data_IF_254921961201
#
_entry.id   IF_254921961201
#
_cell.length_a   1.000
_cell.length_b   1.000
_cell.length_c   1.000
_cell.angle_alpha   90.00
_cell.angle_beta   90.00
_cell.angle_gamma   90.00
#
_symmetry.space_group_name_H-M   'P 1'
#
loop_
_entity.id
_entity.type
_entity.pdbx_description
1 polymer ?
#
# COMPACT_ATOMS: atom_id res chain seq x y z
N UNK A 1 22.37 -9.50 1.93
CA UNK A 1 22.11 -10.35 1.26
C UNK A 1 21.75 -10.78 -0.43
N UNK A 2 22.25 -12.11 -0.64
CA UNK A 2 22.17 -12.05 -1.92
C UNK A 2 21.50 -11.99 -2.77
N UNK A 3 21.36 -12.05 -4.21
CA UNK A 3 20.31 -11.57 -5.03
C UNK A 3 19.06 -12.87 -4.97
N UNK A 4 19.73 -13.82 -4.74
CA UNK A 4 18.34 -15.00 -4.94
C UNK A 4 17.92 -15.52 -3.83
N UNK A 5 18.82 -14.91 -2.36
CA UNK A 5 17.81 -14.76 -1.29
C UNK A 5 16.77 -13.83 -0.94
N UNK A 6 17.36 -12.33 -1.41
CA UNK A 6 16.32 -11.15 -1.68
C UNK A 6 15.20 -11.69 -2.49
N UNK A 7 15.30 -12.21 -3.08
CA UNK A 7 13.81 -12.56 -4.14
C UNK A 7 13.45 -13.52 -3.74
N UNK A 8 13.70 -14.58 -3.22
CA UNK A 8 13.03 -15.91 -2.55
C UNK A 8 12.55 -15.32 -1.30
N UNK A 9 12.94 -14.41 -0.63
CA UNK A 9 12.34 -14.23 0.57
C UNK A 9 10.99 -12.82 0.21
N UNK A 10 11.46 -12.14 -0.68
CA UNK A 10 10.15 -11.67 -1.22
C UNK A 10 9.33 -12.31 -1.86
N UNK A 11 9.53 -13.68 -2.36
CA UNK A 11 8.19 -14.59 -2.92
C UNK A 11 7.55 -14.83 -1.86
N UNK A 12 7.95 -15.41 -0.70
CA UNK A 12 7.85 -16.26 0.42
C UNK A 12 6.42 -15.57 1.33
N UNK A 13 6.84 -13.81 1.43
CA UNK A 13 6.22 -13.11 1.80
C UNK A 13 4.92 -12.91 1.48
N UNK A 14 5.21 -12.33 0.20
CA UNK A 14 4.03 -11.76 -0.75
C UNK A 14 3.23 -12.91 -1.13
N UNK A 15 3.57 -14.28 -0.83
CA UNK A 15 2.83 -15.16 -1.44
C UNK A 15 1.76 -15.61 -0.19
N UNK A 16 2.06 -15.17 0.91
CA UNK A 16 1.02 -15.03 1.47
C UNK A 16 -0.18 -14.23 1.65
N UNK A 17 0.19 -12.96 1.40
CA UNK A 17 -0.75 -12.28 1.08
C UNK A 17 -1.61 -12.54 -0.74
N UNK A 18 -1.12 -12.99 -1.38
CA UNK A 18 -1.50 -13.55 -2.73
C UNK A 18 -2.45 -14.46 -2.47
N UNK A 19 -2.38 -15.37 -1.75
CA UNK A 19 -3.14 -16.33 -1.32
C UNK A 19 -4.79 -15.92 -0.28
N UNK A 20 -4.92 -14.44 -0.77
CA UNK A 20 -6.11 -13.63 0.24
C UNK A 20 -6.08 -14.20 1.20
N UNK A 21 -5.01 -14.38 1.95
CA UNK A 21 -5.33 -13.87 3.93
C UNK A 21 -6.32 -13.47 4.31
N UNK A 22 -7.23 -13.91 5.14
CA UNK A 22 -8.58 -13.24 5.40
C UNK A 22 -8.40 -11.53 6.06
N UNK A 23 -7.53 -12.16 7.22
CA UNK A 23 -7.07 -10.67 7.82
C UNK A 23 -6.59 -9.45 7.32
N UNK A 24 -5.48 -9.48 6.00
CA UNK A 24 -4.76 -8.77 5.67
C UNK A 24 -5.97 -7.69 4.27
N UNK A 25 -7.10 -9.14 3.80
CA UNK A 25 -7.53 -8.20 3.12
C UNK A 25 -9.11 -8.01 4.10
N UNK A 26 -9.51 -8.09 5.05
CA UNK A 26 -10.23 -7.40 5.75
C UNK A 26 -9.73 -6.17 5.88
N UNK A 27 -8.64 -5.96 6.36
CA UNK A 27 -7.93 -4.81 6.67
C UNK A 27 -7.68 -4.14 5.64
N UNK A 28 -7.31 -4.50 4.45
CA UNK A 28 -7.02 -3.76 3.10
C UNK A 28 -8.08 -3.25 2.51
N UNK A 29 -8.93 -3.95 2.54
CA UNK A 29 -10.82 -3.71 1.92
C UNK A 29 -11.74 -3.07 3.08
N UNK A 30 -11.72 -3.37 4.49
CA UNK A 30 -12.60 -2.54 5.40
C UNK A 30 -11.84 -1.39 5.41
N UNK A 31 -10.57 -0.84 5.02
CA UNK A 31 -9.96 0.56 5.47
C UNK A 31 -10.95 1.48 4.64
N UNK A 32 -10.69 0.58 3.01
CA UNK A 32 -11.33 1.87 2.49
C UNK A 32 -13.45 1.55 2.42
N UNK A 33 -13.71 0.81 2.87
CA UNK A 33 -15.06 0.61 2.60
C UNK A 33 -15.64 1.84 4.06
N UNK A 34 -14.31 2.28 5.31
CA UNK A 34 -15.38 2.41 6.51
C UNK A 34 -14.23 4.00 6.13
N UNK A 35 -13.50 4.32 5.36
CA UNK A 35 -12.96 5.63 4.40
C UNK A 35 -14.00 6.24 4.07
N UNK A 36 -14.82 5.48 3.02
CA UNK A 36 -15.64 5.79 2.28
C UNK A 36 -16.67 6.74 3.01
N UNK A 37 -17.59 5.39 3.90
CA UNK A 37 -18.80 5.57 5.06
C UNK A 37 -18.21 6.55 5.75
N UNK A 38 -17.43 7.46 6.31
CA UNK A 38 -16.91 8.33 6.96
C UNK A 38 -16.47 9.54 5.78
N UNK A 39 -16.59 9.76 4.83
CA UNK A 39 -16.83 10.80 4.00
C UNK A 39 -18.06 10.61 3.93
N UNK A 40 -19.07 9.70 3.05
CA UNK A 40 -20.67 10.22 3.20
C UNK A 40 -20.79 10.23 4.12
N UNK A 41 -21.05 10.38 5.33
CA UNK A 41 -21.54 10.79 6.66
C UNK A 41 -21.11 12.19 6.92
N UNK A 42 -19.54 12.62 6.86
CA UNK A 42 -19.23 13.90 6.88
C UNK A 42 -19.81 14.52 6.49
N UNK A 43 -19.79 14.58 5.06
CA UNK A 43 -20.53 15.70 3.81
C UNK A 43 -21.61 16.31 4.23
N UNK A 44 -22.53 15.78 5.24
CA UNK A 44 -23.60 16.72 6.26
C UNK A 44 -23.94 16.74 7.40
N UNK A 45 -22.54 16.51 7.80
CA UNK A 45 -23.02 16.51 9.63
C UNK A 45 -21.28 17.41 10.07
N UNK A 46 -20.51 17.52 9.15
CA UNK A 46 -19.00 18.50 9.14
C UNK A 46 -18.81 19.67 8.48
N UNK A 47 -18.39 20.58 9.26
CA UNK A 47 -18.42 21.70 8.02
C UNK A 47 -16.84 22.67 8.96
N UNK A 48 -16.34 23.60 7.57
CA UNK A 48 -15.40 24.18 7.79
C UNK A 48 -13.97 23.26 8.03
N UNK A 49 -13.15 23.23 8.60
CA UNK A 49 -11.84 22.39 8.84
C UNK A 49 -11.92 21.13 9.29
N UNK A 50 -13.37 20.90 10.02
CA UNK A 50 -13.15 19.36 10.28
C UNK A 50 -14.11 18.75 8.91
N UNK A 51 -14.58 19.49 7.47
CA UNK A 51 -14.91 18.57 6.73
C UNK A 51 -13.80 18.52 5.83
N UNK A 52 -12.49 19.46 5.51
CA UNK A 52 -11.69 19.95 4.90
C UNK A 52 -10.25 18.45 5.63
N UNK A 53 -10.64 18.31 7.11
CA UNK A 53 -9.85 16.59 7.72
C UNK A 53 -10.02 15.60 6.89
N UNK A 54 -11.12 15.56 6.81
CA UNK A 54 -11.61 14.10 6.18
C UNK A 54 -11.33 13.85 4.80
N UNK A 55 -11.74 15.16 4.08
CA UNK A 55 -11.63 15.49 2.43
C UNK A 55 -9.66 15.04 2.29
N UNK A 56 -9.39 15.58 2.96
CA UNK A 56 -7.73 15.43 3.09
C UNK A 56 -7.09 14.02 3.30
N UNK A 57 -8.06 13.49 4.14
CA UNK A 57 -7.20 12.11 4.71
C UNK A 57 -7.45 11.48 3.67
N UNK A 58 -9.13 11.18 2.97
CA UNK A 58 -9.64 10.50 2.23
C UNK A 58 -8.57 10.30 1.36
N UNK A 59 -8.20 11.39 0.06
CA UNK A 59 -7.08 11.94 -0.97
C UNK A 59 -5.83 11.14 -0.39
N UNK A 60 -5.50 11.52 0.54
CA UNK A 60 -4.12 10.90 0.78
C UNK A 60 -4.15 9.79 0.62
N UNK A 61 -5.33 9.06 1.40
CA UNK A 61 -5.38 7.67 1.32
C UNK A 61 -5.32 7.17 0.28
N UNK A 62 -6.91 7.32 -0.55
CA UNK A 62 -7.09 6.67 -1.63
C UNK A 62 -6.38 7.00 -2.58
N UNK A 63 -5.72 8.01 -3.22
CA UNK A 63 -4.87 8.64 -4.40
C UNK A 63 -3.40 8.06 -3.90
N UNK A 64 -2.87 8.09 -2.55
CA UNK A 64 -1.63 8.22 -2.45
C UNK A 64 -0.92 6.58 -1.31
N UNK A 65 -1.83 6.29 -1.26
CA UNK A 65 -2.03 4.40 -0.44
C UNK A 65 -2.47 3.81 -1.59
N UNK A 66 -3.69 3.66 -2.21
CA UNK A 66 -4.40 2.71 -2.62
C UNK A 66 -4.48 2.44 -3.81
N UNK A 67 -4.49 3.62 -4.71
CA UNK A 67 -4.05 3.42 -6.21
C UNK A 67 -2.59 3.42 -6.16
N UNK A 68 -1.51 3.74 -5.82
CA UNK A 68 -0.28 3.29 -6.22
C UNK A 68 0.37 1.67 -5.85
N UNK A 69 -0.90 0.98 -4.76
CA UNK A 69 -1.02 -0.47 -4.14
C UNK A 69 -1.27 -0.97 -5.17
N UNK A 70 -2.44 -0.56 -6.02
CA UNK A 70 -2.87 -1.53 -6.88
C UNK A 70 -2.33 -0.79 -8.31
N UNK A 71 -1.75 0.09 -9.12
CA UNK A 71 -1.18 0.20 -10.18
C UNK A 71 0.44 0.07 -10.25
N UNK A 72 1.25 -0.24 -9.09
CA UNK A 72 2.50 0.24 -8.81
C UNK A 72 3.33 -0.80 -8.31
N UNK A 73 3.07 -1.52 -6.61
CA UNK A 73 3.19 -2.34 -6.22
C UNK A 73 2.84 -4.08 -6.19
N UNK A 74 1.68 -3.92 -6.88
CA UNK A 74 0.97 -5.05 -6.75
C UNK A 74 1.40 -5.75 -8.32
N UNK A 75 1.38 -5.31 -9.54
CA UNK A 75 2.29 -5.42 -10.93
C UNK A 75 3.87 -5.63 -10.29
N UNK A 76 4.17 -5.22 -9.93
CA UNK A 76 5.85 -5.38 -9.17
C UNK A 76 5.87 -6.75 -8.74
N UNK A 77 5.16 -6.81 -7.27
CA UNK A 77 5.23 -8.30 -7.04
C UNK A 77 4.81 -9.17 -8.00
N UNK A 78 3.55 -8.95 -8.75
CA UNK A 78 3.39 -9.96 -9.54
C UNK A 78 4.41 -10.45 -10.30
N UNK A 79 5.04 -9.23 -11.35
CA UNK A 79 6.11 -10.05 -11.51
C UNK A 79 7.47 -10.23 -11.06
N UNK A 80 7.55 -10.08 -10.00
CA UNK A 80 8.80 -11.03 -9.13
C UNK A 80 8.12 -11.96 -8.92
N UNK A 81 6.96 -12.32 -8.70
CA UNK A 81 6.55 -13.94 -8.34
C UNK A 81 6.47 -14.79 -9.74
N UNK A 82 6.82 -14.21 -10.71
CA UNK A 82 7.05 -15.36 -11.92
C UNK A 82 7.91 -15.51 -12.25
N UNK A 83 9.50 -15.32 -11.54
CA UNK A 83 10.04 -15.60 -11.38
C UNK A 83 10.83 -17.28 -10.91
N UNK A 84 11.34 -17.77 -11.93
CA UNK A 84 12.12 -19.02 -11.39
C UNK A 84 13.68 -18.74 -11.39
N UNK A 85 13.66 -18.80 -10.10
CA UNK A 85 14.88 -18.25 -9.24
C UNK A 85 15.90 -19.00 -9.52
N UNK A 86 15.48 -20.02 -9.57
CA UNK A 86 17.00 -21.12 -9.86
C UNK A 86 16.96 -21.26 -11.18
N UNK A 87 16.29 -21.33 -12.66
CA UNK A 87 16.30 -21.49 -13.49
C UNK A 87 17.34 -19.96 -14.20
N UNK A 88 17.32 -19.10 -13.42
CA UNK A 88 17.48 -18.02 -14.03
C UNK A 88 19.18 -17.69 -13.66
N UNK A 89 20.20 -16.95 -14.73
CA UNK A 89 21.07 -16.46 -13.93
C UNK A 89 21.68 -15.71 -12.99
N UNK A 90 22.82 -15.44 -12.68
CA UNK A 90 23.01 -14.44 -11.44
C UNK A 90 22.77 -13.36 -12.28
N UNK A 91 22.88 -12.73 -13.52
CA UNK A 91 22.77 -11.58 -13.86
C UNK A 91 21.24 -11.37 -13.90
N UNK A 92 20.54 -12.18 -14.49
CA UNK A 92 19.52 -11.89 -14.24
C UNK A 92 18.59 -11.42 -13.21
N UNK A 93 19.27 -12.42 -12.26
CA UNK A 93 18.85 -12.19 -10.56
C UNK A 93 18.99 -10.58 -10.30
N UNK A 94 20.89 -10.53 -10.69
CA UNK A 94 20.18 -8.50 -9.89
C UNK A 94 19.86 -8.21 -10.68
N UNK A 95 19.47 -7.89 -12.75
CA UNK A 95 19.01 -7.06 -13.28
C UNK A 95 17.39 -6.86 -12.33
N UNK A 96 16.68 -8.28 -12.20
CA UNK A 96 15.79 -8.24 -11.59
C UNK A 96 15.25 -7.43 -10.40
N UNK A 97 16.26 -7.78 -9.22
CA UNK A 97 16.54 -6.99 -8.34
C UNK A 97 16.71 -5.97 -7.68
N UNK A 98 17.42 -5.20 -9.31
CA UNK A 98 17.94 -3.76 -9.75
C UNK A 98 16.39 -2.94 -10.26
N UNK A 99 15.53 -3.74 -10.74
CA UNK A 99 14.64 -3.33 -11.48
C UNK A 99 13.51 -2.79 -10.39
N UNK A 100 13.35 -4.27 -9.09
CA UNK A 100 12.17 -4.13 -8.45
C UNK A 100 12.45 -3.13 -7.14
N UNK A 101 13.72 -3.27 -6.68
CA UNK A 101 13.74 -2.86 -4.81
C UNK A 101 13.86 -1.86 -4.65
N UNK A 102 14.59 -0.84 -5.80
CA UNK A 102 14.44 1.08 -5.73
C UNK A 102 12.67 1.36 -5.48
N UNK A 103 12.11 0.76 -7.13
CA UNK A 103 10.86 1.32 -7.03
C UNK A 103 9.74 0.78 -6.11
N UNK A 104 9.82 -0.68 -5.46
CA UNK A 104 9.02 -0.98 -4.27
C UNK A 104 9.39 -0.11 -3.18
N UNK A 105 10.44 0.18 -2.98
CA UNK A 105 11.04 0.68 -1.69
C UNK A 105 10.42 2.64 -1.64
N UNK A 106 10.60 2.77 -2.87
CA UNK A 106 10.35 4.27 -3.06
C UNK A 106 9.00 4.48 -2.47
N UNK A 107 8.20 3.68 -3.78
CA UNK A 107 6.48 3.57 -3.18
C UNK A 107 5.90 3.04 -1.70
N UNK A 108 6.54 2.09 -1.48
CA UNK A 108 6.37 1.48 -0.35
C UNK A 108 6.40 3.00 0.84
N UNK A 109 7.71 4.00 0.46
CA UNK A 109 7.63 4.56 1.43
C UNK A 109 7.10 5.98 1.44
N UNK A 110 6.28 6.13 0.10
CA UNK A 110 5.50 7.26 0.18
C UNK A 110 4.45 6.87 0.33
N UNK A 111 3.58 4.96 0.62
CA UNK A 111 2.60 5.14 1.00
C UNK A 111 2.64 5.22 2.67
N UNK A 112 3.59 4.93 2.73
CA UNK A 112 3.86 5.04 4.43
C UNK A 112 3.57 6.00 5.21
N UNK A 113 3.99 7.10 4.13
CA UNK A 113 4.02 8.46 4.87
C UNK A 113 2.84 9.01 4.70
N UNK A 114 2.15 8.88 3.31
CA UNK A 114 0.62 9.29 3.41
C UNK A 114 -0.27 8.93 3.87
N UNK A 115 -0.02 7.76 4.50
CA UNK A 115 -0.80 6.66 5.39
C UNK A 115 -1.01 7.02 6.41
N UNK A 116 0.18 7.45 7.03
CA UNK A 116 0.07 8.25 8.14
C UNK A 116 -0.38 9.68 8.65
N UNK A 117 0.04 9.89 7.83
CA UNK A 117 -0.78 11.28 7.39
C UNK A 117 -2.63 11.54 7.16
N UNK A 118 -2.61 10.49 6.75
CA UNK A 118 -4.82 10.24 6.76
C UNK A 118 -4.85 10.21 8.03
N UNK A 119 -4.03 8.58 8.60
CA UNK A 119 -4.24 8.51 9.69
C UNK A 119 -4.37 9.67 11.27
N UNK A 120 -3.39 10.68 11.19
CA UNK A 120 -2.82 12.04 12.11
C UNK A 120 -4.12 13.05 11.66
N UNK A 121 -4.82 13.60 10.61
CA UNK A 121 -5.76 14.01 9.98
C UNK A 121 -6.95 13.59 10.77
N UNK A 122 -7.29 12.43 10.63
CA UNK A 122 -8.62 11.72 10.88
C UNK A 122 -8.54 11.49 12.67
N UNK A 123 -7.09 11.73 13.26
CA UNK A 123 -6.89 11.67 14.69
C UNK A 123 -7.65 12.92 15.36
N UNK A 124 -6.98 14.40 14.41
CA UNK A 124 -6.83 15.42 14.87
C UNK A 124 -8.58 15.66 14.53
N UNK A 125 -9.21 15.14 13.84
CA UNK A 125 -10.82 15.07 13.15
C UNK A 125 -11.24 15.03 14.47
N UNK A 126 -11.09 13.52 15.19
CA UNK A 126 -11.57 12.89 16.31
C UNK A 126 -11.31 13.81 17.72
N UNK A 127 -10.22 14.73 17.73
CA UNK A 127 -10.14 15.23 18.95
C UNK A 127 -11.22 16.55 19.04
N UNK A 128 -11.63 16.83 17.57
CA UNK A 128 -12.36 17.94 17.12
C UNK A 128 -14.24 18.41 17.30
N UNK A 129 -14.13 16.86 17.53
CA UNK A 129 -15.59 16.27 17.53
C UNK A 129 -16.26 15.99 18.86
#
# INVERSE_FOLDING_TARGET
MENREFILAFQVMDRIIQNNQPIFMLVWVGSVVVLIATVALGIGQLYGAGLMLVIFAALAYLLGVQLPTVIINIPLNNKLQTLDVDAISETARKLAREDFDPRWNRWNLIRAVLSSLASALLIILLFRL
#
